data_IF_554880273779
#
_entry.id   IF_554880273779
#
_cell.length_a   1.000
_cell.length_b   1.000
_cell.length_c   1.000
_cell.angle_alpha   90.00
_cell.angle_beta   90.00
_cell.angle_gamma   90.00
#
_symmetry.space_group_name_H-M   'P 1'
#
loop_
_entity.id
_entity.type
_entity.pdbx_description
1 polymer ?
#
# COMPACT_ATOMS: atom_id res chain seq x y z
N UNK A 1 -9.98 -18.66 -23.19
CA UNK A 1 -8.86 -18.17 -24.33
C UNK A 1 -9.26 -17.22 -25.11
N UNK A 2 -8.94 -15.65 -24.54
CA UNK A 2 -8.70 -14.48 -26.24
C UNK A 2 -7.93 -14.33 -25.45
N UNK A 3 -6.30 -14.23 -26.03
CA UNK A 3 -5.66 -13.17 -26.25
C UNK A 3 -6.07 -12.11 -27.67
N UNK A 4 -5.78 -10.68 -27.41
CA UNK A 4 -5.61 -9.44 -28.21
C UNK A 4 -5.17 -8.75 -27.85
N UNK A 5 -3.77 -8.67 -28.18
CA UNK A 5 -2.70 -7.37 -27.98
C UNK A 5 -3.70 -6.44 -28.65
N UNK A 6 -3.88 -5.08 -28.06
CA UNK A 6 -3.96 -3.86 -28.69
C UNK A 6 -3.24 -2.90 -27.77
N UNK A 7 -2.22 -2.23 -27.96
CA UNK A 7 -1.60 -1.00 -27.05
C UNK A 7 -2.35 0.06 -26.78
N UNK A 8 -3.64 -0.47 -25.98
CA UNK A 8 -4.64 0.90 -25.52
C UNK A 8 -4.07 0.97 -23.91
N UNK A 9 -4.40 1.38 -22.96
CA UNK A 9 -4.66 1.40 -21.52
C UNK A 9 -5.33 0.46 -21.37
N UNK A 10 -4.64 -0.27 -20.24
CA UNK A 10 -5.47 -1.32 -19.40
C UNK A 10 -6.04 -0.59 -18.04
N UNK A 11 -7.60 -0.89 -18.00
CA UNK A 11 -8.15 -0.23 -16.98
C UNK A 11 -8.71 -1.25 -16.03
N UNK A 12 -8.59 -1.42 -14.57
CA UNK A 12 -8.89 -2.11 -13.93
C UNK A 12 -10.46 -1.20 -13.35
N UNK A 13 -10.92 -2.23 -12.93
CA UNK A 13 -12.46 -1.65 -12.00
C UNK A 13 -11.95 -1.87 -10.81
N UNK A 14 -12.72 -0.98 -9.69
CA UNK A 14 -12.21 -1.26 -8.19
C UNK A 14 -12.47 -3.08 -7.70
N UNK A 15 -12.94 -3.30 -8.29
CA UNK A 15 -13.28 -5.12 -8.13
C UNK A 15 -12.30 -5.77 -8.36
N UNK A 16 -11.49 -5.50 -9.28
CA UNK A 16 -10.39 -5.99 -10.24
C UNK A 16 -9.11 -5.94 -9.27
N UNK A 17 -8.87 -4.55 -8.70
CA UNK A 17 -8.18 -3.97 -8.01
C UNK A 17 -8.33 -4.55 -6.54
N UNK A 18 -9.32 -4.65 -6.23
CA UNK A 18 -9.39 -5.43 -4.82
C UNK A 18 -8.67 -6.72 -4.85
N UNK A 19 -9.16 -7.47 -5.88
CA UNK A 19 -8.94 -9.05 -6.19
C UNK A 19 -7.98 -9.27 -6.36
N UNK A 20 -7.02 -8.19 -7.02
CA UNK A 20 -5.03 -8.04 -7.47
C UNK A 20 -4.27 -7.36 -6.05
N UNK A 21 -5.08 -6.95 -5.24
CA UNK A 21 -4.12 -6.56 -3.96
C UNK A 21 -4.48 -6.86 -2.85
N UNK A 22 -5.74 -7.22 -2.40
CA UNK A 22 -6.14 -8.42 -1.24
C UNK A 22 -5.21 -9.03 -0.39
N UNK A 23 -4.60 -10.17 -1.83
CA UNK A 23 -4.07 -11.25 -1.37
C UNK A 23 -2.16 -10.66 -1.59
N UNK A 24 -2.11 -10.18 -2.76
CA UNK A 24 -0.40 -9.27 -2.07
C UNK A 24 -0.75 -8.55 -1.17
N UNK A 25 -0.97 -7.44 -0.07
CA UNK A 25 -1.31 -6.84 0.53
C UNK A 25 -1.10 -7.81 2.12
N UNK A 26 -1.77 -8.71 2.20
CA UNK A 26 -1.39 -9.58 3.42
C UNK A 26 -0.13 -10.62 3.00
N UNK A 27 0.47 -11.13 1.45
CA UNK A 27 1.35 -11.34 1.55
C UNK A 27 2.92 -10.34 1.81
N UNK A 28 2.81 -9.48 1.11
CA UNK A 28 3.95 -8.65 0.50
C UNK A 28 4.58 -7.81 2.26
N UNK A 29 5.21 -7.99 3.13
CA UNK A 29 5.77 -7.18 4.26
C UNK A 29 6.22 -7.64 5.39
N UNK A 30 5.56 -9.04 5.50
CA UNK A 30 6.40 -9.30 7.35
C UNK A 30 5.27 -8.74 8.15
N UNK A 31 4.30 -8.03 8.03
CA UNK A 31 3.23 -7.39 8.44
C UNK A 31 2.12 -8.22 8.80
N UNK A 32 1.74 -8.77 9.65
CA UNK A 32 0.75 -9.58 10.30
C UNK A 32 -0.75 -8.81 10.20
N UNK A 33 -0.82 -8.12 8.98
CA UNK A 33 -1.98 -7.34 8.58
C UNK A 33 -3.41 -8.65 8.10
N UNK A 34 -4.14 -8.38 9.24
CA UNK A 34 -5.55 -9.33 9.05
C UNK A 34 -6.61 -8.50 8.42
N UNK A 35 -7.76 -8.88 7.61
CA UNK A 35 -8.46 -8.36 6.88
C UNK A 35 -8.43 -7.16 5.95
N UNK A 36 -6.89 -7.59 5.37
CA UNK A 36 -6.91 -6.90 4.55
C UNK A 36 -7.77 -6.19 2.96
N UNK A 37 -7.84 -5.35 2.97
CA UNK A 37 -8.82 -4.89 1.68
C UNK A 37 -8.54 -3.46 0.88
N UNK A 38 -8.69 -2.86 -0.44
CA UNK A 38 -8.42 -1.97 -1.13
C UNK A 38 -9.78 -1.97 -1.59
N UNK A 39 -9.80 -0.46 -1.47
CA UNK A 39 -11.14 0.10 -2.02
C UNK A 39 -10.27 1.40 -3.01
N UNK A 40 -11.17 1.76 -3.82
CA UNK A 40 -10.85 3.30 -4.41
C UNK A 40 -11.45 4.44 -4.14
N UNK A 41 -10.93 5.68 -3.55
CA UNK A 41 -11.58 6.51 -2.54
C UNK A 41 -11.51 8.07 -3.71
N UNK A 42 -12.43 8.41 -4.58
CA UNK A 42 -11.59 9.75 -5.26
C UNK A 42 -10.46 9.34 -6.39
N UNK A 43 -9.63 10.09 -6.12
CA UNK A 43 -7.92 9.68 -7.09
C UNK A 43 -7.31 8.78 -6.33
N UNK A 44 -7.71 8.43 -5.75
CA UNK A 44 -6.72 7.47 -4.14
C UNK A 44 -7.13 6.35 -4.11
N UNK A 45 -6.29 5.48 -3.81
CA UNK A 45 -6.46 4.08 -2.96
C UNK A 45 -6.51 4.09 -1.82
N UNK A 46 -7.59 3.57 -1.22
CA UNK A 46 -7.43 3.39 0.08
C UNK A 46 -7.10 2.03 0.71
N UNK A 47 -6.18 1.68 1.33
CA UNK A 47 -5.78 0.23 2.41
C UNK A 47 -6.57 -0.24 3.19
N UNK A 48 -6.75 -0.84 3.78
CA UNK A 48 -7.40 -0.98 5.05
C UNK A 48 -6.82 -2.61 5.93
N UNK A 49 -6.34 -2.84 6.85
CA UNK A 49 -6.25 -3.53 7.31
C UNK A 49 -6.04 -3.57 8.88
N UNK A 50 -6.04 -5.17 9.71
CA UNK A 50 -6.00 -4.48 11.12
C UNK A 50 -4.66 -5.30 11.84
N UNK A 51 -3.81 -5.04 12.85
CA UNK A 51 -2.41 -5.14 13.17
C UNK A 51 -2.79 -5.48 14.82
N UNK A 52 -2.15 -6.29 15.04
CA UNK A 52 -1.48 -6.48 16.68
C UNK A 52 -0.92 -4.92 16.93
N UNK A 53 -1.25 -4.41 18.08
CA UNK A 53 -0.73 -3.17 18.67
C UNK A 53 0.66 -3.43 19.35
N UNK A 54 1.37 -4.78 19.36
CA UNK A 54 2.62 -4.71 19.45
C UNK A 54 3.60 -4.88 18.34
N UNK A 55 3.30 -4.53 16.96
CA UNK A 55 3.67 -4.17 15.81
C UNK A 55 3.89 -2.55 15.67
N UNK A 56 3.23 -2.12 16.59
CA UNK A 56 3.43 -0.30 16.07
C UNK A 56 4.26 0.27 17.57
N UNK A 57 3.97 -0.98 18.66
CA UNK A 57 4.80 -0.14 19.79
C UNK A 57 6.39 -0.87 19.55
N UNK A 58 6.61 -2.00 18.05
CA UNK A 58 7.90 -2.35 18.27
C UNK A 58 8.81 -1.43 17.59
N UNK A 59 8.22 -0.84 16.68
CA UNK A 59 8.90 0.36 15.64
C UNK A 59 9.18 1.47 16.80
N UNK A 60 10.12 2.34 16.02
CA UNK A 60 10.46 3.56 16.77
C UNK A 60 9.65 4.67 16.30
N UNK A 61 9.21 5.92 16.89
CA UNK A 61 9.76 5.98 18.47
C UNK A 61 9.06 5.23 19.76
N UNK A 62 8.19 4.44 18.97
CA UNK A 62 7.07 3.55 20.05
C UNK A 62 8.18 2.28 20.77
N UNK A 63 9.57 2.31 20.11
CA UNK A 63 9.85 0.82 20.51
C UNK A 63 10.09 0.79 22.36
N UNK A 64 9.89 -0.11 23.14
CA UNK A 64 10.03 0.46 24.57
C UNK A 64 8.68 0.61 25.06
N UNK A 65 7.80 1.12 24.33
CA UNK A 65 6.29 1.15 25.38
C UNK A 65 5.71 -0.43 25.42
N UNK A 66 6.14 -1.10 24.27
CA UNK A 66 5.48 -2.59 24.48
C UNK A 66 5.82 -3.23 25.42
N UNK A 67 6.81 -3.08 26.63
CA UNK A 67 7.18 -4.10 28.07
C UNK A 67 6.60 -2.85 28.84
N UNK A 68 5.92 -2.13 28.77
CA UNK A 68 5.30 -1.29 29.73
C UNK A 68 3.39 -1.75 30.02
N UNK A 69 2.96 -2.60 28.70
CA UNK A 69 1.98 -3.05 28.45
C UNK A 69 1.75 -4.67 28.69
N UNK A 70 0.50 -4.80 29.80
CA UNK A 70 0.15 -6.01 29.55
C UNK A 70 0.11 -7.05 28.23
N UNK A 71 0.27 -7.76 28.53
CA UNK A 71 0.46 -8.76 26.52
C UNK A 71 -1.09 -9.13 26.32
N UNK A 72 -2.07 -8.95 26.95
CA UNK A 72 -3.22 -8.94 26.38
C UNK A 72 -3.89 -7.69 25.37
N UNK A 73 -2.84 -6.56 25.88
CA UNK A 73 -2.78 -5.61 25.03
C UNK A 73 -2.34 -5.81 23.55
N UNK A 74 -1.00 -6.15 24.02
CA UNK A 74 -0.57 -5.85 22.90
C UNK A 74 -0.50 -6.86 21.63
N UNK A 75 -1.68 -8.11 21.77
CA UNK A 75 -2.48 -8.73 20.74
C UNK A 75 -3.58 -8.21 20.66
N UNK A 76 -4.59 -7.01 20.86
CA UNK A 76 -5.30 -6.21 20.31
C UNK A 76 -5.17 -5.94 18.97
N UNK A 77 -5.89 -5.80 18.18
CA UNK A 77 -5.88 -5.64 16.61
C UNK A 77 -6.86 -4.35 16.41
N UNK A 78 -5.74 -3.89 15.76
CA UNK A 78 -5.91 -1.82 15.52
C UNK A 78 -5.67 -1.86 13.99
N UNK A 79 -7.33 -1.13 13.77
CA UNK A 79 -7.71 -0.44 12.46
C UNK A 79 -6.58 -0.04 11.80
N UNK A 80 -6.00 -0.14 10.56
CA UNK A 80 -4.88 0.73 10.05
C UNK A 80 -5.93 0.90 8.22
N UNK A 81 -6.05 2.58 8.38
CA UNK A 81 -6.09 3.04 7.20
C UNK A 81 -5.16 3.79 6.62
N UNK A 82 -4.85 3.31 5.54
CA UNK A 82 -4.20 4.17 4.59
C UNK A 82 -5.17 5.10 3.13
N UNK A 83 -4.92 6.14 3.11
CA UNK A 83 -5.10 6.38 1.29
C UNK A 83 -3.86 6.82 1.00
N UNK A 84 -3.40 6.86 -0.52
CA UNK A 84 -2.28 7.11 -1.16
C UNK A 84 -2.79 7.57 -2.57
N UNK A 85 -1.55 7.90 -3.44
CA UNK A 85 -1.66 8.61 -4.61
C UNK A 85 -0.76 7.18 -4.67
N UNK A 86 -0.93 6.90 -6.04
CA UNK A 86 0.14 6.50 -7.07
C UNK A 86 0.64 7.02 -8.09
N UNK A 87 2.07 7.08 -8.40
CA UNK A 87 2.37 7.57 -9.27
C UNK A 87 3.83 6.77 -10.17
N UNK A 88 3.61 6.80 -10.97
CA UNK A 88 5.44 6.15 -11.62
C UNK A 88 6.81 7.05 -11.09
N UNK A 89 7.61 6.43 -11.06
CA UNK A 89 8.82 6.97 -10.28
C UNK A 89 9.79 6.35 -11.41
N UNK A 90 10.42 7.23 -12.19
CA UNK A 90 11.84 6.77 -12.86
C UNK A 90 13.01 7.15 -12.33
N UNK A 91 13.40 6.02 -11.92
CA UNK A 91 14.80 6.51 -11.27
C UNK A 91 16.42 5.96 -12.78
N UNK A 92 16.88 7.14 -12.71
CA UNK A 92 17.93 7.54 -13.64
C UNK A 92 19.06 6.43 -13.44
N UNK A 93 19.04 5.32 -13.73
CA UNK A 93 19.54 4.11 -13.50
C UNK A 93 20.50 4.23 -15.17
N UNK A 94 21.16 2.95 -15.31
CA UNK A 94 22.07 2.64 -16.54
C UNK A 94 20.56 2.14 -17.39
N UNK A 95 19.79 0.75 -16.21
CA UNK A 95 18.62 0.04 -16.96
C UNK A 95 17.35 0.64 -16.58
N UNK A 96 17.49 1.92 -16.50
CA UNK A 96 15.85 2.85 -16.84
C UNK A 96 15.09 2.38 -15.95
N UNK A 97 15.17 1.73 -14.67
CA UNK A 97 14.02 0.79 -13.68
C UNK A 97 13.06 1.80 -12.91
N UNK A 98 12.11 1.42 -13.80
CA UNK A 98 10.68 2.11 -12.96
C UNK A 98 9.76 1.65 -11.76
N UNK A 99 9.51 2.36 -10.59
CA UNK A 99 8.55 1.65 -9.80
C UNK A 99 7.16 2.43 -9.42
N UNK A 100 6.34 1.83 -9.55
CA UNK A 100 4.99 2.53 -8.72
C UNK A 100 5.40 2.70 -7.57
N UNK A 101 5.61 3.94 -7.26
CA UNK A 101 5.44 4.60 -5.83
C UNK A 101 3.90 5.01 -5.56
N UNK A 102 3.63 4.22 -3.78
CA UNK A 102 2.55 4.81 -2.83
C UNK A 102 2.86 6.12 -2.51
N UNK A 103 2.09 7.33 -2.31
CA UNK A 103 2.28 8.44 -1.62
C UNK A 103 1.10 8.40 -0.82
N UNK A 104 1.47 7.94 0.46
CA UNK A 104 0.32 8.33 1.05
C UNK A 104 -0.13 9.73 2.13
N UNK A 105 -1.27 9.99 1.45
CA UNK A 105 -2.01 11.30 1.93
C UNK A 105 -2.30 11.45 3.27
N UNK A 106 -3.08 10.27 3.54
CA UNK A 106 -4.22 9.98 4.78
C UNK A 106 -3.38 8.70 5.56
N UNK A 107 -3.12 9.12 6.96
CA UNK A 107 -3.24 7.76 7.54
C UNK A 107 -3.99 7.33 8.83
N UNK A 108 -4.41 6.26 9.41
CA UNK A 108 -5.49 6.34 10.44
C UNK A 108 -5.19 5.34 11.58
N UNK A 109 -5.01 5.33 12.18
CA UNK A 109 -4.40 3.99 13.39
C UNK A 109 -5.69 4.25 14.07
N UNK A 110 -6.48 2.70 14.85
CA UNK A 110 -8.22 2.92 14.95
C UNK A 110 -9.01 3.99 14.45
N UNK A 111 -9.52 4.99 15.33
CA UNK A 111 -9.61 6.58 15.42
C UNK A 111 -9.03 7.73 14.84
N UNK A 112 -7.72 7.38 15.37
CA UNK A 112 -6.76 8.56 15.51
C UNK A 112 -6.28 8.89 14.02
N UNK A 113 -6.60 10.25 13.40
CA UNK A 113 -5.60 10.29 12.55
C UNK A 113 -4.06 10.55 12.65
N UNK A 114 -3.21 10.10 12.29
CA UNK A 114 -1.35 10.50 12.46
C UNK A 114 -1.36 10.95 11.17
N UNK A 115 -0.04 11.54 11.28
CA UNK A 115 0.84 12.29 10.30
C UNK A 115 1.28 11.23 9.48
N UNK A 116 0.95 11.34 7.91
CA UNK A 116 1.28 10.68 7.08
C UNK A 116 3.08 10.60 7.05
N UNK A 117 3.74 11.07 7.65
CA UNK A 117 5.32 11.39 7.97
C UNK A 117 5.81 10.17 9.03
N UNK A 118 4.79 10.09 10.12
CA UNK A 118 5.17 8.82 10.66
C UNK A 118 4.54 7.82 10.86
N UNK A 119 4.16 7.62 9.41
CA UNK A 119 3.67 6.02 9.28
C UNK A 119 4.80 5.71 8.84
N UNK A 120 5.97 6.31 8.01
CA UNK A 120 6.71 5.72 7.71
C UNK A 120 8.13 5.25 8.59
N UNK A 121 7.30 5.71 9.87
CA UNK A 121 8.31 5.67 11.45
C UNK A 121 7.59 4.47 11.45
N UNK A 122 6.59 4.72 11.43
CA UNK A 122 5.37 2.99 12.43
C UNK A 122 5.30 1.63 11.20
N UNK A 123 6.34 1.57 10.16
CA UNK A 123 5.85 0.87 9.29
C UNK A 123 7.36 0.22 9.70
N UNK A 124 7.51 -1.56 9.74
CA UNK A 124 8.91 -2.16 9.40
C UNK A 124 9.50 -1.82 7.96
N UNK A 125 10.81 -1.87 8.30
CA UNK A 125 12.12 -1.77 7.05
C UNK A 125 10.73 -2.40 5.75
N UNK A 126 10.60 -3.67 5.87
CA UNK A 126 9.69 -4.50 4.85
C UNK A 126 8.32 -3.37 3.93
N UNK A 127 7.58 -2.90 5.40
CA UNK A 127 5.94 -1.69 4.93
C UNK A 127 6.84 -0.75 4.25
N UNK A 128 7.93 -0.01 4.51
CA UNK A 128 8.43 0.93 3.62
C UNK A 128 8.59 0.49 2.33
N UNK A 129 9.18 -0.59 1.44
CA UNK A 129 9.09 -1.47 0.73
C UNK A 129 7.76 -1.73 0.19
N UNK A 130 6.21 -1.51 0.51
CA UNK A 130 5.34 -1.40 0.17
C UNK A 130 5.19 0.03 -0.50
N UNK A 131 5.84 0.99 -0.46
CA UNK A 131 5.37 2.19 -1.03
C UNK A 131 6.16 2.05 -2.20
N UNK A 132 7.19 1.02 -2.64
CA UNK A 132 8.03 1.42 -3.84
C UNK A 132 7.99 -0.05 -4.67
N UNK A 133 7.04 -0.57 -5.65
CA UNK A 133 7.02 -1.53 -6.27
C UNK A 133 7.66 -1.91 -7.25
N UNK A 134 8.22 -2.68 -7.84
CA UNK A 134 8.78 -2.98 -9.25
C UNK A 134 7.54 -2.34 -10.21
N UNK A 135 7.46 -1.64 -11.35
CA UNK A 135 7.03 -1.70 -12.40
C UNK A 135 7.64 -2.22 -13.59
N UNK A 136 7.04 -3.51 -14.72
CA UNK A 136 7.12 -4.30 -15.47
C UNK A 136 7.71 -3.03 -16.11
N UNK A 137 8.77 -3.34 -17.27
CA UNK A 137 9.26 -2.29 -18.67
C UNK A 137 8.12 -1.67 -19.86
N UNK A 138 6.75 -2.53 -19.49
CA UNK A 138 5.74 -2.28 -20.20
C UNK A 138 4.79 -1.12 -19.89
N UNK A 139 5.18 -0.53 -18.64
CA UNK A 139 4.15 0.33 -18.01
C UNK A 139 4.38 1.77 -18.16
N UNK A 140 3.79 2.63 -18.00
CA UNK A 140 4.49 4.04 -18.36
C UNK A 140 4.02 5.20 -18.06
N UNK A 141 2.89 4.39 -17.26
CA UNK A 141 1.97 5.36 -16.33
C UNK A 141 0.85 4.71 -15.35
N UNK A 142 0.19 4.77 -14.53
CA UNK A 142 -0.64 4.74 -13.32
C UNK A 142 -1.21 5.85 -12.86
N UNK A 143 -2.49 5.96 -13.06
CA UNK A 143 -2.99 6.82 -12.77
C UNK A 143 -4.84 6.16 -12.23
N UNK A 144 -5.15 6.55 -10.88
CA UNK A 144 -6.12 5.87 -9.97
C UNK A 144 -7.41 7.60 -10.49
N UNK A 145 -8.18 7.01 -11.05
CA UNK A 145 -9.42 7.66 -11.63
C UNK A 145 -10.44 7.44 -10.26
N UNK A 146 -11.85 8.00 -10.30
CA UNK A 146 -12.82 7.91 -9.68
C UNK A 146 -13.68 6.34 -10.34
N UNK A 147 -13.43 4.94 -9.22
CA UNK A 147 -14.01 4.05 -9.48
C UNK A 147 -12.97 2.78 -10.60
N UNK A 148 -11.49 3.46 -10.90
CA UNK A 148 -10.79 2.48 -11.84
C UNK A 148 -9.22 3.14 -11.68
N UNK A 149 -8.59 2.18 -12.12
CA UNK A 149 -7.45 2.51 -12.48
C UNK A 149 -7.29 2.49 -13.85
N UNK A 150 -6.57 3.51 -14.05
CA UNK A 150 -6.02 3.28 -15.59
C UNK A 150 -4.42 3.25 -15.52
N UNK A 151 -3.75 2.01 -16.35
CA UNK A 151 -2.50 1.88 -16.58
C UNK A 151 -2.22 1.99 -17.85
N UNK A 152 -1.14 2.95 -18.74
CA UNK A 152 -0.85 3.26 -19.68
C UNK A 152 0.22 1.90 -19.81
N UNK A 153 0.58 1.36 -21.11
CA UNK A 153 1.40 0.44 -21.52
C UNK A 153 1.99 1.38 -22.91
N UNK A 154 3.35 0.86 -22.69
CA UNK A 154 4.41 1.56 -23.97
C UNK A 154 3.96 0.28 -25.13
N UNK A 155 3.33 0.75 -25.98
CA UNK A 155 3.19 -0.25 -27.32
C UNK A 155 4.72 -0.68 -27.99
#
# INVERSE_FOLDING_TARGET
PRSRGSGGPVVLSEQEVHALLAPRIADLADLPLREASAALVGDTLEVRGRLPLAVLLGEPPFAGLATLLPQAWLSRLLWLRVRTGVRIERVDTPRGRRFVRFDPTYVAIGRQRVPALLYRLLLPPSGVQLLRWPAPASVEDVRIEPGRVVIRTTS
#
